data_IF_520846219955
#
_entry.id   IF_520846219955
#
_cell.length_a   1.000
_cell.length_b   1.000
_cell.length_c   1.000
_cell.angle_alpha   90.00
_cell.angle_beta   90.00
_cell.angle_gamma   90.00
#
_symmetry.space_group_name_H-M   'P 1'
#
loop_
_entity.id
_entity.type
_entity.pdbx_description
1 polymer ?
#
# COMPACT_ATOMS: atom_id res chain seq x y z
N UNK A 1 -8.62 -15.45 -10.30
CA UNK A 1 -7.75 -14.44 -9.83
C UNK A 1 -7.95 -14.39 -8.77
N UNK A 2 -6.64 -14.25 -8.30
CA UNK A 2 -6.01 -14.86 -6.88
C UNK A 2 -6.10 -12.97 -6.12
N UNK A 3 -7.31 -12.86 -5.02
CA UNK A 3 -6.93 -11.57 -4.02
C UNK A 3 -5.36 -11.27 -3.80
N UNK A 4 -4.73 -12.07 -3.58
CA UNK A 4 -3.36 -12.06 -3.48
C UNK A 4 -2.73 -10.98 -4.03
N UNK A 5 -3.08 -11.39 -5.91
CA UNK A 5 -2.10 -10.39 -7.17
C UNK A 5 -2.51 -8.86 -6.50
N UNK A 6 -3.34 -8.54 -6.06
CA UNK A 6 -3.88 -7.32 -5.68
C UNK A 6 -3.16 -6.71 -4.99
N UNK A 7 -2.45 -7.30 -3.70
CA UNK A 7 -2.16 -6.48 -2.71
C UNK A 7 -0.45 -6.77 -3.26
N UNK A 8 -0.05 -7.54 -4.14
CA UNK A 8 1.78 -7.24 -4.60
C UNK A 8 1.42 -6.23 -5.61
N UNK A 9 0.40 -5.83 -6.20
CA UNK A 9 0.33 -4.85 -7.56
C UNK A 9 0.55 -3.49 -6.92
N UNK A 10 -0.56 -3.22 -5.97
CA UNK A 10 -0.56 -2.24 -4.98
C UNK A 10 0.88 -1.82 -4.12
N UNK A 11 1.25 -3.02 -3.53
CA UNK A 11 2.53 -2.66 -2.88
C UNK A 11 3.63 -2.38 -3.88
N UNK A 12 4.05 -2.62 -5.12
CA UNK A 12 4.96 -2.33 -6.08
C UNK A 12 4.18 -0.59 -6.35
N UNK A 13 2.87 -0.54 -6.84
CA UNK A 13 2.82 0.66 -7.25
C UNK A 13 2.80 1.86 -6.12
N UNK A 14 2.77 1.49 -4.79
CA UNK A 14 3.61 2.37 -3.77
C UNK A 14 4.94 2.83 -3.56
N UNK A 15 5.65 1.61 -4.23
CA UNK A 15 6.81 2.10 -4.68
C UNK A 15 7.71 2.97 -5.14
N UNK A 16 8.50 3.53 -4.89
CA UNK A 16 9.47 5.03 -5.61
C UNK A 16 9.42 5.13 -6.92
N UNK A 17 8.76 5.90 -7.70
CA UNK A 17 8.50 6.23 -9.11
C UNK A 17 9.86 6.01 -9.76
N UNK A 18 10.55 5.19 -9.64
CA UNK A 18 12.05 5.08 -10.90
C UNK A 18 11.73 4.21 -11.78
N UNK A 19 12.54 4.54 -12.87
CA UNK A 19 12.80 3.85 -14.20
C UNK A 19 12.41 2.11 -14.20
N UNK A 20 12.61 1.78 -13.00
CA UNK A 20 12.11 0.24 -13.41
C UNK A 20 11.07 0.14 -12.94
N UNK A 21 9.98 0.93 -11.99
CA UNK A 21 8.51 0.97 -12.03
C UNK A 21 7.74 1.30 -13.05
N UNK A 22 8.46 2.45 -13.71
CA UNK A 22 8.02 2.91 -14.46
C UNK A 22 7.99 2.12 -16.35
N UNK A 23 8.92 1.17 -15.80
CA UNK A 23 9.50 0.60 -17.20
C UNK A 23 8.23 -0.84 -17.22
N UNK A 24 7.45 -1.03 -16.11
CA UNK A 24 6.31 -2.01 -16.12
C UNK A 24 5.27 -2.00 -16.18
N UNK A 25 5.14 -0.60 -16.04
CA UNK A 25 3.36 -0.35 -16.61
C UNK A 25 2.57 -0.82 -17.25
N UNK A 26 2.64 -0.90 -18.45
CA UNK A 26 2.50 -1.62 -19.67
C UNK A 26 2.23 -2.91 -19.34
N UNK A 27 2.94 -3.73 -18.35
CA UNK A 27 2.09 -5.15 -18.05
C UNK A 27 1.56 -5.51 -16.58
N UNK A 28 1.58 -4.06 -16.22
CA UNK A 28 0.75 -3.78 -14.77
C UNK A 28 -0.99 -3.87 -15.05
N UNK A 29 -0.69 -2.77 -16.45
CA UNK A 29 -2.05 -2.55 -16.92
C UNK A 29 -2.98 -3.60 -17.35
N UNK A 30 -2.29 -4.64 -18.22
CA UNK A 30 -2.58 -5.86 -18.66
C UNK A 30 -3.13 -6.58 -17.19
N UNK A 31 -1.92 -6.61 -16.38
CA UNK A 31 -3.20 -7.62 -15.14
C UNK A 31 -4.49 -6.66 -14.41
N UNK A 32 -4.35 -5.23 -14.44
CA UNK A 32 -5.57 -4.49 -13.81
C UNK A 32 -6.68 -4.75 -14.49
N UNK A 33 -6.09 -4.76 -16.53
CA UNK A 33 -7.22 -4.94 -17.07
C UNK A 33 -7.86 -6.44 -16.82
N UNK A 34 -7.90 -7.26 -16.70
CA UNK A 34 -8.40 -8.64 -15.91
C UNK A 34 -9.00 -8.27 -15.14
N UNK A 35 -8.97 -7.54 -14.24
CA UNK A 35 -9.60 -7.36 -12.61
C UNK A 35 -10.96 -7.16 -12.78
N UNK A 36 -11.66 -8.07 -12.36
CA UNK A 36 -13.51 -7.82 -12.37
C UNK A 36 -14.58 -6.88 -11.96
N UNK A 37 -13.76 -6.75 -10.45
CA UNK A 37 -14.34 -5.82 -9.55
C UNK A 37 -13.99 -4.10 -10.27
N UNK A 38 -15.08 -3.63 -10.91
CA UNK A 38 -14.93 -2.72 -10.96
C UNK A 38 -14.40 -0.98 -9.75
N UNK A 39 -14.80 -1.64 -8.65
CA UNK A 39 -14.46 -0.86 -7.57
C UNK A 39 -13.06 -0.76 -6.96
N UNK A 40 -12.66 -2.04 -7.64
CA UNK A 40 -11.04 -1.90 -7.29
C UNK A 40 -9.97 -1.81 -8.66
N UNK A 41 -10.79 -2.36 -9.87
CA UNK A 41 -10.01 -2.06 -11.16
C UNK A 41 -9.97 -0.48 -11.67
N UNK A 42 -10.71 0.14 -10.92
CA UNK A 42 -11.21 1.40 -11.85
C UNK A 42 -9.97 2.54 -10.87
N UNK A 43 -10.10 2.71 -9.85
CA UNK A 43 -8.76 3.26 -9.36
C UNK A 43 -7.57 2.72 -9.49
N UNK A 44 -7.25 1.90 -9.67
CA UNK A 44 -5.51 1.49 -10.33
C UNK A 44 -5.53 1.54 -11.66
N UNK A 45 -6.18 1.32 -12.62
CA UNK A 45 -6.12 1.40 -13.95
C UNK A 45 -6.43 3.46 -13.95
N UNK A 46 -6.94 4.48 -13.29
CA UNK A 46 -6.65 5.61 -13.31
C UNK A 46 -5.18 6.08 -12.74
N UNK A 47 -4.80 5.07 -11.93
CA UNK A 47 -3.38 5.71 -11.14
C UNK A 47 -2.43 5.45 -12.11
N UNK A 48 -2.68 4.36 -12.63
CA UNK A 48 -1.45 3.83 -13.59
C UNK A 48 -1.51 4.68 -15.12
N UNK A 49 -2.49 5.06 -15.55
CA UNK A 49 -2.84 6.01 -16.25
C UNK A 49 -1.86 7.38 -15.77
N UNK A 50 -2.20 7.94 -14.74
CA UNK A 50 -1.49 8.46 -14.49
C UNK A 50 -0.21 8.59 -14.03
N UNK A 51 0.45 7.84 -14.01
CA UNK A 51 1.86 7.36 -14.18
C UNK A 51 2.37 7.55 -15.82
N UNK A 52 1.66 6.60 -16.33
CA UNK A 52 1.59 6.86 -17.56
C UNK A 52 1.56 8.02 -18.20
N UNK A 53 1.41 9.02 -18.10
CA UNK A 53 1.25 10.58 -18.94
C UNK A 53 1.82 11.44 -17.80
N UNK A 54 1.97 11.16 -17.12
CA UNK A 54 3.06 12.30 -15.95
C UNK A 54 4.29 12.17 -16.11
N UNK A 55 5.62 13.40 -16.66
CA UNK A 55 6.88 12.97 -16.21
C UNK A 55 7.64 12.61 -15.11
N UNK A 56 8.72 11.92 -15.46
CA UNK A 56 9.31 11.27 -13.80
C UNK A 56 9.76 12.34 -12.83
N UNK A 57 10.09 13.57 -13.30
CA UNK A 57 10.38 14.66 -12.17
C UNK A 57 9.60 14.71 -11.55
N UNK A 58 7.81 14.93 -12.03
CA UNK A 58 7.09 15.51 -11.51
C UNK A 58 6.58 13.91 -10.57
N UNK A 59 6.36 12.93 -10.97
CA UNK A 59 5.83 12.07 -10.39
C UNK A 59 7.06 11.43 -8.95
N UNK A 60 7.99 12.17 -9.02
CA UNK A 60 9.35 12.12 -8.26
C UNK A 60 9.00 13.12 -7.27
N UNK A 61 8.21 14.49 -7.30
CA UNK A 61 8.26 15.44 -6.62
C UNK A 61 6.84 15.15 -5.90
N UNK A 62 6.26 14.71 -6.51
CA UNK A 62 4.68 14.30 -5.56
C UNK A 62 4.68 13.06 -5.17
N UNK A 63 5.46 12.17 -5.22
CA UNK A 63 5.98 11.03 -4.35
C UNK A 63 6.39 11.67 -3.36
N UNK A 64 7.36 12.43 -3.03
CA UNK A 64 8.51 13.31 -2.35
C UNK A 64 7.54 13.99 -1.04
N UNK A 65 6.90 14.94 -1.90
CA UNK A 65 5.91 15.83 -1.05
C UNK A 65 4.85 15.25 -0.43
N UNK A 66 4.39 13.64 -0.85
CA UNK A 66 3.50 13.25 -0.12
C UNK A 66 4.15 12.28 1.23
N UNK A 67 4.84 11.51 0.61
CA UNK A 67 5.78 10.25 1.64
C UNK A 67 6.67 10.51 2.29
N UNK A 68 7.65 11.61 2.05
CA UNK A 68 9.11 11.67 2.97
C UNK A 68 8.59 13.31 3.28
N UNK A 69 8.02 14.22 3.22
CA UNK A 69 7.93 15.29 3.69
C UNK A 69 6.60 15.10 4.60
N UNK A 70 5.69 14.26 4.19
CA UNK A 70 4.08 14.33 4.24
C UNK A 70 3.91 14.08 5.70
N UNK A 71 3.93 14.13 6.88
CA UNK A 71 3.98 14.50 8.17
C UNK A 71 2.44 13.29 8.63
N UNK A 72 1.40 13.43 7.73
CA UNK A 72 0.55 12.61 7.90
C UNK A 72 -0.14 11.96 6.55
N UNK A 73 0.52 11.55 5.74
CA UNK A 73 0.13 10.71 4.48
C UNK A 73 1.48 9.47 4.48
N UNK A 74 2.88 9.71 5.40
CA UNK A 74 3.76 8.98 5.18
C UNK A 74 2.89 7.23 5.56
N UNK A 75 3.41 6.01 5.00
CA UNK A 75 3.04 4.70 4.86
C UNK A 75 4.04 3.85 5.43
N UNK A 76 3.44 4.20 6.93
CA UNK A 76 3.80 3.69 8.67
C UNK A 76 2.48 3.51 9.18
N UNK A 77 2.31 2.85 9.27
CA UNK A 77 -0.13 2.42 9.56
C UNK A 77 0.29 1.98 10.91
N UNK A 78 1.56 2.15 11.83
CA UNK A 78 1.73 2.62 13.59
C UNK A 78 1.28 3.54 14.00
N UNK A 79 2.28 4.72 13.08
CA UNK A 79 2.31 5.97 13.40
C UNK A 79 1.40 6.66 13.65
N UNK A 80 0.37 6.09 12.91
CA UNK A 80 -1.02 7.48 13.52
C UNK A 80 -1.69 7.11 15.00
N UNK A 81 -1.35 5.90 15.44
CA UNK A 81 -1.80 5.50 16.77
C UNK A 81 -1.15 5.63 17.89
N UNK A 82 0.42 5.41 17.72
CA UNK A 82 1.56 5.51 18.89
C UNK A 82 2.58 6.46 18.07
N UNK A 83 2.43 7.16 17.39
CA UNK A 83 3.64 7.99 16.50
C UNK A 83 5.33 7.96 16.96
N UNK A 84 5.66 8.87 17.90
CA UNK A 84 7.11 8.04 18.45
C UNK A 84 7.27 7.66 19.61
N UNK A 85 6.13 7.05 19.83
CA UNK A 85 6.00 6.81 21.51
C UNK A 85 7.09 5.22 21.72
N UNK A 86 6.95 5.13 23.15
CA UNK A 86 7.91 3.76 23.27
C UNK A 86 6.42 2.64 22.59
N UNK A 87 5.52 2.90 22.95
CA UNK A 87 4.62 1.98 22.88
C UNK A 87 4.57 1.30 20.93
N UNK A 88 4.96 2.67 20.36
CA UNK A 88 5.12 1.70 18.92
C UNK A 88 6.26 0.85 18.71
N UNK A 89 7.30 0.98 19.33
CA UNK A 89 8.01 0.16 19.45
C UNK A 89 7.93 -1.43 19.71
N UNK A 90 7.12 -1.46 20.67
CA UNK A 90 5.83 -3.08 20.75
C UNK A 90 5.13 -3.59 19.78
N UNK A 91 4.41 -1.90 19.41
CA UNK A 91 3.39 -3.05 17.72
C UNK A 91 4.67 -3.49 16.56
N UNK A 92 5.81 -2.46 16.23
CA UNK A 92 6.98 -2.92 15.41
C UNK A 92 7.57 -4.44 16.04
N UNK A 93 7.46 -4.49 17.30
CA UNK A 93 8.11 -5.93 17.23
C UNK A 93 7.19 -7.15 17.19
N UNK A 94 6.27 -6.76 17.63
CA UNK A 94 4.90 -7.81 17.22
C UNK A 94 4.74 -8.00 15.68
N UNK A 95 4.84 -7.18 15.19
CA UNK A 95 4.54 -7.08 13.80
C UNK A 95 5.69 -7.96 12.62
N UNK A 96 7.12 -7.75 13.50
CA UNK A 96 8.10 -8.91 13.06
C UNK A 96 8.36 -9.84 13.45
N UNK A 97 7.71 -10.09 14.34
CA UNK A 97 7.21 -11.55 14.84
C UNK A 97 6.30 -12.49 14.27
N UNK A 98 5.00 -11.53 13.99
CA UNK A 98 3.96 -12.08 13.17
C UNK A 98 4.30 -12.71 11.96
N UNK A 99 5.12 -11.56 11.26
CA UNK A 99 5.88 -12.20 10.10
C UNK A 99 6.66 -13.32 9.79
N UNK A 100 7.90 -13.04 10.63
CA UNK A 100 8.64 -14.24 10.59
C UNK A 100 7.63 -15.80 11.46
N UNK A 101 6.54 -15.56 11.67
CA UNK A 101 5.52 -16.65 12.09
C UNK A 101 5.29 -17.51 10.87
N UNK A 102 5.19 -16.52 9.90
CA UNK A 102 4.54 -17.14 8.86
C UNK A 102 5.54 -17.28 7.77
N UNK A 103 7.17 -17.22 7.96
CA UNK A 103 7.80 -17.39 6.94
C UNK A 103 8.15 -16.21 6.61
N UNK A 104 8.22 -14.93 6.71
CA UNK A 104 8.47 -13.98 6.14
C UNK A 104 9.41 -12.99 6.24
N UNK A 105 10.60 -12.80 5.38
CA UNK A 105 11.85 -12.67 6.34
C UNK A 105 11.94 -11.29 5.62
N UNK A 106 11.93 -9.74 6.70
CA UNK A 106 12.05 -8.55 6.56
C UNK A 106 13.34 -8.42 6.80
N UNK A 107 14.09 -7.32 5.92
CA UNK A 107 15.26 -6.75 5.58
C UNK A 107 15.30 -5.72 6.77
N UNK A 108 16.27 -5.62 7.81
CA UNK A 108 16.68 -4.93 8.53
C UNK A 108 16.98 -3.44 8.38
N UNK A 109 16.32 -2.81 7.01
CA UNK A 109 15.98 -1.46 6.25
C UNK A 109 15.08 -0.98 6.18
N UNK A 110 14.39 -2.21 6.48
CA UNK A 110 12.56 -1.40 6.32
C UNK A 110 11.76 -1.68 7.81
N UNK A 111 10.80 -0.65 7.70
CA UNK A 111 10.31 -0.91 8.95
C UNK A 111 9.09 -2.05 8.68
N UNK A 112 8.36 -2.92 9.91
CA UNK A 112 7.59 -3.83 9.62
C UNK A 112 6.38 -2.94 9.47
N UNK A 113 5.76 -2.00 10.27
CA UNK A 113 5.23 -1.06 9.45
C UNK A 113 4.48 -0.56 8.26
N UNK A 114 5.74 -0.67 7.22
CA UNK A 114 5.71 0.15 6.40
C UNK A 114 4.73 -0.29 5.36
N UNK A 115 3.93 0.13 4.45
CA UNK A 115 2.25 -0.46 4.43
C UNK A 115 2.83 -1.14 2.82
N UNK A 116 3.55 -0.64 1.61
CA UNK A 116 4.10 -1.74 0.99
C UNK A 116 4.73 -3.12 1.60
N UNK A 117 5.33 -2.94 2.19
CA UNK A 117 6.50 -4.14 2.63
C UNK A 117 5.10 -5.68 3.40
N UNK A 118 4.02 -4.51 4.10
CA UNK A 118 3.00 -5.21 4.98
C UNK A 118 2.06 -5.54 3.80
N UNK A 119 1.31 -5.13 2.40
CA UNK A 119 1.17 -5.83 1.23
C UNK A 119 1.92 -6.78 0.79
N UNK A 120 3.05 -7.07 0.28
CA UNK A 120 4.07 -7.79 0.08
C UNK A 120 3.70 -9.35 0.54
N UNK A 121 3.68 -8.88 1.96
CA UNK A 121 3.72 -10.20 2.66
C UNK A 121 1.77 -10.47 2.84
N UNK A 122 0.73 -9.60 2.92
CA UNK A 122 -0.49 -10.03 2.25
C UNK A 122 -0.84 -10.77 0.81
N UNK A 123 0.19 -10.77 0.37
CA UNK A 123 0.04 -11.37 -0.94
C UNK A 123 0.80 -12.66 -1.00
N UNK A 124 1.66 -13.21 0.04
CA UNK A 124 2.29 -14.16 -0.01
C UNK A 124 1.70 -15.29 1.20
N UNK A 125 0.96 -15.13 2.05
CA UNK A 125 -0.18 -15.60 3.02
C UNK A 125 -0.99 -16.01 2.63
N UNK A 126 -2.28 -17.10 3.00
CA UNK A 126 -3.64 -16.85 3.13
C UNK A 126 -4.11 -16.15 3.42
N UNK A 127 -5.26 -15.84 2.75
CA UNK A 127 -6.30 -14.66 2.93
C UNK A 127 -6.79 -14.28 4.04
N UNK A 128 -7.44 -15.11 5.37
CA UNK A 128 -7.41 -15.03 6.39
C UNK A 128 -6.51 -14.21 7.43
N UNK A 129 -4.85 -15.09 7.04
CA UNK A 129 -4.08 -14.19 7.44
C UNK A 129 -3.82 -12.97 7.58
N UNK A 130 -3.85 -12.37 6.04
CA UNK A 130 -3.85 -11.53 5.45
C UNK A 130 -5.11 -10.24 6.20
N UNK A 131 -6.16 -11.19 6.22
CA UNK A 131 -7.39 -9.85 6.29
C UNK A 131 -6.81 -9.71 8.18
N UNK A 132 -6.80 -11.08 9.21
CA UNK A 132 -6.55 -10.36 10.58
C UNK A 132 -5.38 -9.41 10.56
N UNK A 133 -4.22 -9.16 9.92
CA UNK A 133 -3.72 -8.51 9.79
C UNK A 133 -3.87 -7.16 9.40
N UNK A 134 -4.61 -7.09 8.07
CA UNK A 134 -5.24 -5.62 8.03
C UNK A 134 -6.17 -4.91 8.62
N UNK A 135 -7.51 -5.72 8.84
CA UNK A 135 -8.16 -5.38 10.13
C UNK A 135 -7.68 -4.92 11.40
N UNK A 136 -6.42 -5.01 11.77
CA UNK A 136 -5.64 -4.36 13.21
C UNK A 136 -5.35 -2.77 12.61
N UNK A 137 -5.34 -2.85 11.16
CA UNK A 137 -4.41 -1.48 10.91
C UNK A 137 -6.29 -0.38 9.69
N UNK A 138 -7.15 -1.05 9.91
CA UNK A 138 -8.05 -0.63 9.14
C UNK A 138 -8.21 0.83 9.14
N UNK A 139 -8.46 1.17 10.42
CA UNK A 139 -7.97 2.34 10.78
C UNK A 139 -7.37 3.52 10.60
N UNK A 140 -6.31 3.12 10.22
CA UNK A 140 -5.12 3.94 9.64
C UNK A 140 -4.90 4.09 8.40
N UNK A 141 -5.38 2.91 8.20
CA UNK A 141 -5.05 2.77 6.67
C UNK A 141 -6.27 4.05 5.59
N UNK A 142 -7.66 3.82 6.01
CA UNK A 142 -8.51 4.68 6.29
C UNK A 142 -8.02 6.25 6.48
N UNK A 143 -7.13 6.38 7.25
CA UNK A 143 -7.07 8.10 7.41
C UNK A 143 -5.99 8.70 6.92
N UNK A 144 -4.66 7.37 6.18
CA UNK A 144 -4.04 7.97 4.84
C UNK A 144 -4.54 8.14 3.77
N UNK A 145 -5.67 7.17 3.94
CA UNK A 145 -6.26 7.45 2.49
C UNK A 145 -7.23 8.80 2.43
N UNK A 146 -7.82 9.52 3.65
CA UNK A 146 -8.66 10.36 3.95
C UNK A 146 -7.46 11.19 3.66
N UNK A 147 -6.60 11.91 4.15
CA UNK A 147 -5.68 12.57 3.86
C UNK A 147 -4.88 12.86 2.60
N UNK A 148 -4.59 11.43 1.93
CA UNK A 148 -3.95 12.02 0.50
C UNK A 148 -5.26 12.47 -0.33
N UNK A 149 -6.53 11.82 -0.20
CA UNK A 149 -7.75 12.62 -0.84
C UNK A 149 -7.62 14.43 -0.66
N UNK A 150 -7.40 14.34 0.76
CA UNK A 150 -7.53 15.96 1.57
C UNK A 150 -6.14 16.65 0.64
N UNK A 151 -5.29 16.33 0.22
CA UNK A 151 -4.14 16.75 -0.65
C UNK A 151 -4.28 16.93 -2.28
N UNK A 152 -5.55 15.99 -3.02
CA UNK A 152 -5.57 16.03 -3.81
C UNK A 152 -4.47 14.80 -4.52
N UNK A 153 -3.95 13.86 -3.67
CA UNK A 153 -2.63 12.96 -4.15
C UNK A 153 -3.53 12.13 -5.02
N UNK A 154 -2.58 12.07 -6.51
CA UNK A 154 -3.22 10.32 -6.87
C UNK A 154 -3.07 9.13 -5.78
N UNK A 155 -2.24 9.29 -5.47
CA UNK A 155 -2.01 7.72 -4.53
C UNK A 155 -3.06 7.52 -3.88
N UNK A 156 -4.20 8.75 -3.17
CA UNK A 156 -5.39 8.06 -2.78
C UNK A 156 -6.24 6.86 -3.32
N UNK A 157 -6.20 6.81 -5.19
CA UNK A 157 -6.84 5.53 -5.80
C UNK A 157 -5.81 4.71 -5.49
N UNK A 158 -4.63 4.46 -4.90
CA UNK A 158 -4.29 2.64 -4.12
C UNK A 158 -4.76 2.49 -3.42
N UNK A 159 -5.29 3.28 -2.18
CA UNK A 159 -5.97 3.08 -1.46
C UNK A 159 -7.35 3.21 -1.19
N UNK A 160 -8.08 3.40 -2.36
CA UNK A 160 -9.64 3.80 -2.95
C UNK A 160 -9.30 2.02 -3.09
N UNK A 161 -8.86 1.45 -3.86
CA UNK A 161 -8.48 -0.07 -4.61
C UNK A 161 -8.45 -1.09 -3.52
N UNK A 162 -7.50 -0.82 -2.38
CA UNK A 162 -7.09 -1.10 -0.79
C UNK A 162 -8.60 -1.75 0.04
N UNK A 163 -8.95 -0.38 0.39
CA UNK A 163 -10.07 -0.62 1.07
C UNK A 163 -11.33 -1.20 0.33
N UNK A 164 -11.35 -1.21 -0.75
CA UNK A 164 -12.50 -2.18 -1.61
C UNK A 164 -12.12 -3.33 -1.83
N UNK A 165 -11.07 -3.57 -1.66
CA UNK A 165 -10.37 -4.88 -1.65
C UNK A 165 -10.61 -5.82 -0.03
N UNK A 166 -10.40 -4.36 0.89
CA UNK A 166 -10.77 -5.21 2.28
C UNK A 166 -12.15 -4.98 2.33
N UNK A 167 -13.15 -4.45 2.22
CA UNK A 167 -14.36 -4.36 2.65
C UNK A 167 -15.29 -5.64 1.40
N UNK A 168 -14.40 -5.83 0.82
CA UNK A 168 -14.90 -7.22 -0.13
C UNK A 168 -14.73 -8.53 0.37
N UNK A 169 -13.59 -8.44 1.26
CA UNK A 169 -13.10 -9.66 1.97
C UNK A 169 -13.97 -9.53 3.59
N UNK A 170 -14.92 -8.67 3.75
CA UNK A 170 -15.38 -8.34 5.22
C UNK A 170 -14.55 -7.73 6.16
N UNK A 171 -13.37 -7.40 6.38
CA UNK A 171 -13.10 -6.13 6.85
C UNK A 171 -13.69 -5.14 7.22
#
# INVERSE_FOLDING_TARGET
>A
MHQTEIYQLISILFQYPDEELLTILPELQVEVDNFQDAKIQAPLSQFLHVLAETPEDQLIEHYIEHFDFGRTTNLYVTYFNSGEARERGIELLKLKEFYKEHGFAITDNELPDYLPLMLEFCGNVPIHVSNDLLQNHYGSILEIRNKLHENQSYYAQLLDALVALMDRNGI
#
